data_IF_998011241486
#
_entry.id   IF_998011241486
#
_cell.length_a   1.000
_cell.length_b   1.000
_cell.length_c   1.000
_cell.angle_alpha   90.00
_cell.angle_beta   90.00
_cell.angle_gamma   90.00
#
_symmetry.space_group_name_H-M   'P 1'
#
loop_
_entity.id
_entity.type
_entity.pdbx_description
1 polymer ?
#
# COMPACT_ATOMS: atom_id res chain seq x y z
N UNK A 1 -22.51 4.33 -7.21
CA UNK A 1 -20.78 3.57 -6.77
C UNK A 1 -20.23 3.62 -5.95
N UNK A 2 -21.06 2.39 -5.02
CA UNK A 2 -20.41 2.27 -3.82
C UNK A 2 -18.97 1.51 -3.86
N UNK A 3 -18.23 2.36 -3.91
CA UNK A 3 -16.67 2.27 -3.83
C UNK A 3 -16.83 1.45 -2.27
N UNK A 4 -16.70 0.78 -2.34
CA UNK A 4 -16.23 -0.37 -1.18
C UNK A 4 -14.99 -0.48 -0.81
N UNK A 5 -14.32 0.51 -0.02
CA UNK A 5 -13.11 1.29 0.18
C UNK A 5 -12.35 -0.30 0.37
N UNK A 6 -11.42 -0.21 -0.83
CA UNK A 6 -10.81 -2.03 -0.67
C UNK A 6 -9.90 -1.93 0.67
N UNK A 7 -9.81 -3.09 0.86
CA UNK A 7 -8.56 -3.08 2.23
C UNK A 7 -7.46 -2.65 2.04
N UNK A 8 -7.02 -2.61 0.38
CA UNK A 8 -5.98 -1.69 -0.33
C UNK A 8 -5.78 -0.10 0.63
N UNK A 9 -7.19 0.50 0.09
CA UNK A 9 -7.11 1.59 0.56
C UNK A 9 -6.89 2.20 1.63
N UNK A 10 -7.26 1.67 2.19
CA UNK A 10 -7.22 1.93 3.74
C UNK A 10 -5.67 1.49 4.98
N UNK A 11 -5.06 0.37 3.82
CA UNK A 11 -3.70 0.20 4.25
C UNK A 11 -2.78 1.26 3.55
N UNK A 12 -2.96 2.23 2.19
CA UNK A 12 -2.19 2.87 1.86
C UNK A 12 -2.58 3.90 2.61
N UNK A 13 -3.59 4.60 2.93
CA UNK A 13 -4.24 6.06 3.58
C UNK A 13 -3.41 5.58 5.44
N UNK A 14 -3.09 4.27 5.68
CA UNK A 14 -2.12 4.34 7.12
C UNK A 14 -0.59 4.56 6.60
N UNK A 15 -0.01 3.57 5.84
CA UNK A 15 0.96 3.45 5.49
C UNK A 15 1.61 5.39 5.38
N UNK A 16 0.84 6.01 4.74
CA UNK A 16 0.83 7.81 4.12
C UNK A 16 1.27 8.21 6.24
N UNK A 17 0.25 7.93 6.77
CA UNK A 17 0.11 8.67 8.16
C UNK A 17 1.46 7.91 8.95
N UNK A 18 1.46 6.52 8.74
CA UNK A 18 2.34 6.45 9.36
C UNK A 18 3.79 6.52 9.51
N UNK A 19 4.14 7.06 7.77
CA UNK A 19 5.53 7.48 7.02
C UNK A 19 5.10 9.58 7.74
N UNK A 20 3.92 9.59 7.84
CA UNK A 20 4.23 11.25 8.58
C UNK A 20 4.66 11.11 9.76
N UNK A 21 4.38 10.46 11.02
CA UNK A 21 4.27 9.85 12.46
C UNK A 21 5.79 9.43 12.61
N UNK A 22 6.52 9.25 11.60
CA UNK A 22 8.40 8.75 11.61
C UNK A 22 7.99 7.21 12.28
N UNK A 23 6.39 6.46 11.95
CA UNK A 23 6.59 5.22 12.99
C UNK A 23 7.08 4.23 11.46
N UNK A 24 8.04 4.16 10.63
CA UNK A 24 8.83 3.19 10.10
C UNK A 24 8.29 1.90 10.20
N UNK A 25 8.37 1.48 11.36
CA UNK A 25 8.43 -0.05 11.73
C UNK A 25 6.47 -0.37 11.66
N UNK A 26 5.67 0.70 11.57
CA UNK A 26 4.20 0.31 11.13
C UNK A 26 4.01 0.42 9.77
N UNK A 27 4.61 1.65 9.21
CA UNK A 27 5.16 1.33 7.60
C UNK A 27 4.87 0.20 7.35
N UNK A 28 6.31 -0.45 7.39
CA UNK A 28 6.73 -1.50 6.83
C UNK A 28 5.66 -2.85 6.78
N UNK A 29 4.93 -2.75 7.83
CA UNK A 29 4.31 -3.83 8.31
C UNK A 29 2.88 -3.48 7.18
N UNK A 30 2.33 -2.35 7.11
CA UNK A 30 1.38 -2.12 6.41
C UNK A 30 1.68 -1.97 5.16
N UNK A 31 2.90 -1.98 4.54
CA UNK A 31 3.40 -2.42 2.83
C UNK A 31 3.60 -3.67 3.13
N UNK A 32 3.62 -4.72 3.77
CA UNK A 32 3.83 -6.35 3.52
C UNK A 32 2.34 -6.80 3.42
N UNK A 33 1.32 -6.55 4.56
CA UNK A 33 -0.38 -6.28 4.56
C UNK A 33 -0.30 -6.22 2.88
N UNK A 34 -0.20 -4.98 2.50
CA UNK A 34 -0.29 -4.15 1.22
C UNK A 34 -0.11 -5.45 -0.34
N UNK A 35 1.09 -5.77 -0.03
CA UNK A 35 1.78 -6.78 -0.82
C UNK A 35 0.66 -8.33 -1.01
N UNK A 36 0.31 -8.42 0.41
CA UNK A 36 -0.22 -10.01 1.01
C UNK A 36 -1.82 -9.93 -0.05
N UNK A 37 -2.50 -8.42 0.33
CA UNK A 37 -3.97 -8.24 -0.14
C UNK A 37 -3.92 -8.01 -1.85
N UNK A 38 -3.15 -7.49 -2.65
CA UNK A 38 -2.62 -7.41 -3.94
C UNK A 38 -1.99 -8.61 -4.28
N UNK A 39 -1.42 -9.91 -3.55
CA UNK A 39 -1.21 -11.36 -3.94
C UNK A 39 -2.19 -12.27 -3.95
N UNK A 40 -3.24 -12.04 -2.86
CA UNK A 40 -4.51 -12.30 -2.86
C UNK A 40 -5.47 -12.27 -4.14
N UNK A 41 -4.88 -10.86 -4.97
CA UNK A 41 -6.28 -11.05 -5.58
C UNK A 41 -5.89 -11.12 -7.21
N UNK A 42 -4.83 -12.15 -7.06
CA UNK A 42 -3.91 -12.78 -8.49
C UNK A 42 -4.91 -13.57 -9.40
N UNK A 43 -6.04 -13.58 -9.38
CA UNK A 43 -7.44 -14.32 -10.55
C UNK A 43 -7.74 -13.09 -11.96
N UNK A 44 -7.79 -11.93 -11.34
CA UNK A 44 -8.08 -11.07 -13.05
C UNK A 44 -7.11 -9.94 -13.42
N UNK A 45 -6.54 -10.38 -14.58
CA UNK A 45 -5.30 -9.21 -15.09
C UNK A 45 -5.02 -7.75 -15.12
N UNK A 46 -6.44 -7.52 -15.61
CA UNK A 46 -6.71 -5.89 -15.17
C UNK A 46 -6.96 -5.24 -14.04
N UNK A 47 -7.02 -5.82 -13.07
CA UNK A 47 -6.77 -5.24 -11.80
C UNK A 47 -5.34 -5.32 -11.36
N UNK A 48 -4.36 -6.40 -11.56
CA UNK A 48 -3.55 -6.46 -11.28
C UNK A 48 -2.64 -5.07 -11.73
N UNK A 49 -2.70 -4.20 -12.58
CA UNK A 49 -2.03 -3.09 -13.32
C UNK A 49 -2.29 -1.87 -12.30
N UNK A 50 -3.58 -1.48 -12.30
CA UNK A 50 -3.59 -1.03 -11.03
C UNK A 50 -3.26 -0.90 -9.36
N UNK A 51 -3.65 -2.08 -9.22
CA UNK A 51 -2.78 -2.88 -7.67
C UNK A 51 -1.11 -2.28 -7.64
N UNK A 52 -0.60 -3.21 -9.02
CA UNK A 52 0.84 -3.05 -8.88
C UNK A 52 1.52 -1.12 -9.01
N UNK A 53 0.93 -0.47 -9.74
CA UNK A 53 1.10 1.06 -10.01
C UNK A 53 0.92 1.60 -8.20
N UNK A 54 0.06 1.35 -7.48
CA UNK A 54 -0.48 1.91 -6.36
C UNK A 54 0.61 1.41 -5.62
N UNK A 55 1.22 0.47 -5.74
CA UNK A 55 2.61 -0.47 -4.83
C UNK A 55 3.62 -0.18 -4.80
N UNK A 56 4.07 0.27 -5.87
CA UNK A 56 5.24 0.95 -6.21
C UNK A 56 5.34 2.26 -5.70
N UNK A 57 4.25 2.89 -5.43
CA UNK A 57 3.83 4.22 -5.52
C UNK A 57 4.09 4.69 -3.78
N UNK A 58 3.52 3.38 -3.23
CA UNK A 58 3.44 3.31 -1.77
C UNK A 58 5.17 3.00 -1.24
N UNK A 59 5.60 2.43 -2.45
CA UNK A 59 7.20 1.85 -1.90
C UNK A 59 7.86 2.98 -1.91
N UNK A 60 7.66 3.84 -3.15
CA UNK A 60 8.34 4.97 -3.21
C UNK A 60 8.27 6.15 -1.94
N UNK A 61 7.33 6.20 -1.39
CA UNK A 61 7.26 7.10 -0.85
C UNK A 61 7.85 6.46 0.77
N UNK A 62 8.12 5.13 0.82
CA UNK A 62 8.43 4.49 2.03
C UNK A 62 9.85 4.46 2.02
N UNK A 63 10.40 4.83 0.74
CA UNK A 63 11.96 4.63 0.53
C UNK A 63 12.83 5.68 0.96
N UNK A 64 12.11 7.42 0.50
CA UNK A 64 12.29 8.73 0.74
C UNK A 64 12.38 8.93 2.27
N UNK A 65 10.80 8.28 2.82
CA UNK A 65 10.92 8.16 3.79
C UNK A 65 12.44 7.59 5.04
N UNK A 66 12.61 6.64 4.84
CA UNK A 66 13.38 6.11 5.33
C UNK A 66 15.12 6.50 4.92
N UNK A 67 14.87 7.33 3.79
CA UNK A 67 16.28 8.13 3.74
C UNK A 67 16.45 9.42 4.42
N UNK A 68 15.65 9.75 5.20
CA UNK A 68 15.76 11.02 5.80
C UNK A 68 16.40 10.74 7.30
#
# INVERSE_FOLDING_TARGET
>A
MDAKRRLSDKIISAHEQACREDKMNVADLLLQALELDLSAIGGNKNDLRQSTATLEAAFETHGKSKER
#
